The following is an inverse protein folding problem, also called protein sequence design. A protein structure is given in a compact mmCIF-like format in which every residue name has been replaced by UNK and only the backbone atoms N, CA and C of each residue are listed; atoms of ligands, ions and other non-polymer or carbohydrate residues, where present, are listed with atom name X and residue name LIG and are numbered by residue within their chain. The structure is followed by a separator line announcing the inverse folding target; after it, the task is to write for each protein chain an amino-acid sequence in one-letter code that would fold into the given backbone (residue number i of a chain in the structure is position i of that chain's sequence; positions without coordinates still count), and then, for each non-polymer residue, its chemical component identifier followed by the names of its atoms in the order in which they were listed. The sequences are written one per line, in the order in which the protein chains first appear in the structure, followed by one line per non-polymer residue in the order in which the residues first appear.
data_IF_182430061075
#
_entry.id   IF_182430061075
#
_cell.length_a   1.000
_cell.length_b   1.000
_cell.length_c   1.000
_cell.angle_alpha   90.00
_cell.angle_beta   90.00
_cell.angle_gamma   90.00
#
_symmetry.space_group_name_H-M   'P 1'
#
loop_
_entity.id
_entity.type
_entity.pdbx_description
1 polymer ?
#
# COMPACT_ATOMS: atom_id res chain seq x y z
N UNK A 1 0.01 34.58 -6.76
CA UNK A 1 -1.10 35.44 -7.21
C UNK A 1 -1.16 35.61 -8.68
N UNK A 2 -2.13 35.23 -9.60
CA UNK A 2 -2.09 34.73 -10.61
C UNK A 2 -1.17 33.23 -11.19
N UNK A 3 -1.50 32.51 -10.59
CA UNK A 3 -1.57 30.98 -11.44
C UNK A 3 -3.28 30.41 -11.77
N UNK A 4 -3.37 30.27 -12.16
CA UNK A 4 -4.74 29.74 -12.83
C UNK A 4 -4.47 28.29 -12.38
N UNK A 5 -4.50 27.80 -11.13
CA UNK A 5 -4.29 26.24 -11.05
C UNK A 5 -5.20 25.61 -10.96
N UNK A 6 -6.32 24.48 -11.56
CA UNK A 6 -7.51 23.80 -12.07
C UNK A 6 -7.09 22.67 -11.54
N UNK A 7 -7.84 21.93 -10.23
CA UNK A 7 -8.16 20.83 -10.27
C UNK A 7 -9.08 20.13 -10.40
N UNK A 8 -8.87 18.81 -11.53
CA UNK A 8 -9.85 18.45 -12.23
C UNK A 8 -10.37 17.14 -11.84
N UNK A 9 -11.35 16.23 -12.47
CA UNK A 9 -11.20 14.77 -12.52
C UNK A 9 -10.81 14.12 -13.35
N UNK A 10 -10.50 12.98 -13.07
CA UNK A 10 -9.39 12.40 -14.34
C UNK A 10 -10.36 12.28 -16.16
N UNK A 11 -9.56 12.60 -16.68
CA UNK A 11 -9.68 12.38 -18.45
C UNK A 11 -11.24 12.74 -18.55
N UNK A 12 -11.45 13.57 -18.38
CA UNK A 12 -12.74 13.96 -19.23
C UNK A 12 -14.07 13.42 -18.53
N UNK A 13 -13.97 12.97 -17.37
CA UNK A 13 -15.06 12.28 -16.91
C UNK A 13 -16.01 14.11 -16.31
N UNK A 14 -17.33 14.43 -16.73
CA UNK A 14 -17.78 15.15 -15.84
C UNK A 14 -18.54 14.69 -15.15
N UNK A 15 -18.34 14.37 -13.71
CA UNK A 15 -19.59 13.67 -12.27
C UNK A 15 -20.79 14.43 -12.51
N UNK A 16 -20.81 15.74 -13.04
CA UNK A 16 -22.06 16.54 -12.20
C UNK A 16 -22.10 17.34 -11.12
N UNK A 17 -23.65 16.95 -10.39
CA UNK A 17 -23.66 17.18 -9.11
C UNK A 17 -23.69 16.00 -8.64
N UNK A 18 -22.89 15.46 -7.45
CA UNK A 18 -22.27 14.25 -6.88
C UNK A 18 -23.28 14.44 -5.51
N UNK A 19 -23.80 13.81 -5.11
CA UNK A 19 -23.81 13.63 -3.30
C UNK A 19 -22.30 12.61 -2.86
N UNK A 20 -22.04 13.27 -1.38
CA UNK A 20 -20.63 12.53 -0.73
C UNK A 20 -20.35 11.03 -1.05
N UNK A 21 -21.74 10.13 -1.42
CA UNK A 21 -21.13 8.50 -1.59
C UNK A 21 -20.60 8.35 -3.05
N UNK A 22 -21.75 8.80 -3.93
CA UNK A 22 -21.18 9.11 -5.65
C UNK A 22 -19.89 9.55 -5.33
N UNK A 23 -19.38 10.95 -5.02
CA UNK A 23 -18.39 11.09 -4.80
C UNK A 23 -16.77 9.85 -4.45
N UNK A 24 -17.41 9.65 -3.66
CA UNK A 24 -16.10 8.17 -2.91
C UNK A 24 -16.23 6.96 -4.03
N UNK A 25 -17.56 7.06 -4.67
CA UNK A 25 -17.54 5.80 -5.15
C UNK A 25 -16.65 6.24 -6.85
N UNK A 26 -17.05 7.16 -7.67
CA UNK A 26 -16.79 7.49 -8.82
C UNK A 26 -15.02 8.32 -8.79
N UNK A 27 -14.57 8.58 -7.13
CA UNK A 27 -13.39 8.99 -6.96
C UNK A 27 -13.05 10.80 -7.71
N UNK A 28 -14.12 11.15 -7.60
CA UNK A 28 -14.42 12.20 -7.86
C UNK A 28 -13.56 13.74 -6.80
N UNK A 29 -12.25 13.90 -7.87
CA UNK A 29 -11.18 14.78 -6.69
C UNK A 29 -11.93 16.11 -6.74
N UNK A 30 -12.99 17.04 -7.47
CA UNK A 30 -13.56 18.35 -7.58
C UNK A 30 -14.39 18.10 -6.47
N UNK A 31 -15.59 16.98 -6.23
CA UNK A 31 -16.03 16.60 -4.82
C UNK A 31 -15.41 16.45 -3.47
N UNK A 32 -14.53 15.85 -3.48
CA UNK A 32 -13.67 15.76 -2.22
C UNK A 32 -12.71 16.99 -2.14
N UNK A 33 -12.28 18.00 -3.09
CA UNK A 33 -11.47 19.46 -2.88
C UNK A 33 -12.54 20.14 -1.93
N UNK A 34 -14.22 20.16 -2.48
CA UNK A 34 -15.01 21.06 -2.24
C UNK A 34 -15.44 20.26 -0.68
N UNK A 35 -15.37 19.33 -0.09
CA UNK A 35 -15.23 19.30 1.30
C UNK A 35 -14.44 19.74 1.52
N UNK A 36 -13.14 19.00 1.11
CA UNK A 36 -11.57 19.45 1.96
C UNK A 36 -11.40 21.25 1.97
N UNK A 37 -11.94 22.07 1.29
CA UNK A 37 -12.20 23.36 1.42
C UNK A 37 -13.00 23.59 2.02
N UNK A 38 -14.47 23.29 2.80
CA UNK A 38 -15.20 23.45 3.46
C UNK A 38 -14.28 22.76 5.20
N UNK A 39 -13.77 22.01 5.32
CA UNK A 39 -12.72 21.74 6.44
C UNK A 39 -11.82 22.52 6.68
N UNK A 40 -11.28 23.01 5.85
CA UNK A 40 -10.28 24.02 5.39
C UNK A 40 -10.84 25.77 6.30
N UNK A 41 -12.52 26.24 5.66
CA UNK A 41 -12.70 27.41 5.97
C UNK A 41 -13.55 27.33 7.48
N UNK A 42 -13.69 25.51 8.19
CA UNK A 42 -14.13 25.52 9.50
C UNK A 42 -12.89 25.33 10.75
N UNK A 43 -12.31 24.96 10.42
CA UNK A 43 -11.45 24.64 11.44
C UNK A 43 -10.04 25.17 11.16
N UNK A 44 -9.73 25.66 10.00
CA UNK A 44 -8.65 26.20 9.62
C UNK A 44 -7.27 25.52 9.35
N UNK A 45 -6.00 25.98 9.24
CA UNK A 45 -5.01 25.13 8.34
C UNK A 45 -4.05 24.43 9.85
N UNK A 46 -3.83 24.94 10.91
CA UNK A 46 -3.65 24.48 11.75
C UNK A 46 -4.24 23.03 12.35
N UNK A 47 -5.50 22.93 12.68
CA UNK A 47 -6.55 22.50 12.98
C UNK A 47 -6.72 21.00 12.17
N UNK A 48 -6.51 21.65 10.99
CA UNK A 48 -7.05 20.56 9.48
C UNK A 48 -5.18 19.96 9.58
N UNK A 49 -3.99 20.58 9.77
CA UNK A 49 -2.70 19.76 9.80
C UNK A 49 -2.96 18.72 11.08
N UNK A 50 -3.07 19.38 12.00
CA UNK A 50 -3.70 18.36 13.73
C UNK A 50 -3.92 17.35 13.05
N UNK A 51 -5.51 17.28 11.96
CA UNK A 51 -6.20 15.87 12.09
C UNK A 51 -5.24 15.41 10.92
N UNK A 52 -4.66 15.81 10.02
CA UNK A 52 -3.77 14.58 8.97
C UNK A 52 -2.42 14.06 10.22
N UNK A 53 -1.84 14.67 10.97
CA UNK A 53 -0.93 14.31 12.14
C UNK A 53 -1.95 13.20 12.73
N UNK A 54 -2.64 13.32 13.50
CA UNK A 54 -3.92 12.21 14.58
C UNK A 54 -4.12 11.19 13.86
N UNK A 55 -4.10 11.14 12.24
CA UNK A 55 -4.37 9.84 11.27
C UNK A 55 -2.79 9.38 11.41
N UNK A 56 -1.90 9.74 11.32
CA UNK A 56 -0.74 9.06 11.79
C UNK A 56 0.45 9.80 10.48
N UNK A 57 -0.05 10.67 9.81
CA UNK A 57 0.96 11.23 9.04
C UNK A 57 2.18 12.21 9.19
N UNK A 58 3.45 12.32 8.36
CA UNK A 58 4.65 13.06 8.91
C UNK A 58 5.21 12.19 10.60
N UNK A 59 4.84 11.31 11.12
CA UNK A 59 5.68 10.25 12.21
C UNK A 59 5.62 9.05 11.99
N UNK A 60 6.63 8.26 12.35
CA UNK A 60 6.72 6.73 12.39
C UNK A 60 5.35 5.90 13.10
N UNK A 61 4.97 5.30 11.96
CA UNK A 61 3.74 4.16 12.30
C UNK A 61 3.72 4.00 14.02
N UNK A 62 5.08 2.97 14.04
CA UNK A 62 5.40 2.80 15.15
C UNK A 62 5.53 0.89 14.55
N UNK A 63 5.64 1.10 13.24
CA UNK A 63 5.73 -1.21 12.88
C UNK A 63 6.87 -1.58 13.61
N UNK A 64 7.35 -2.73 13.93
CA UNK A 64 8.04 -3.09 14.57
C UNK A 64 9.24 -3.66 13.18
N UNK A 65 9.27 -2.80 12.33
CA UNK A 65 10.72 -3.02 10.99
C UNK A 65 11.29 -1.67 11.35
N UNK A 66 13.11 -1.83 11.18
CA UNK A 66 14.22 -1.21 10.96
C UNK A 66 13.93 -0.36 10.21
N UNK A 67 14.47 0.76 9.92
CA UNK A 67 14.47 1.81 8.43
C UNK A 67 13.16 2.52 8.31
N UNK A 68 11.67 2.45 9.14
CA UNK A 68 10.92 3.52 8.58
C UNK A 68 10.80 4.73 8.84
N UNK A 69 10.55 5.26 7.47
CA UNK A 69 10.88 7.24 7.28
C UNK A 69 9.46 7.34 7.74
N UNK A 70 9.47 8.84 8.24
CA UNK A 70 8.37 9.17 8.64
C UNK A 70 6.92 9.85 7.56
N UNK A 71 7.43 9.46 6.54
CA UNK A 71 6.63 10.48 5.42
C UNK A 71 6.90 11.91 5.02
N UNK A 72 6.11 12.66 4.36
CA UNK A 72 7.00 13.99 4.11
C UNK A 72 5.20 14.80 4.71
N UNK A 73 5.18 15.33 5.46
CA UNK A 73 4.00 16.50 6.07
C UNK A 73 4.11 17.37 6.36
N UNK A 74 4.53 18.61 5.57
CA UNK A 74 5.02 20.08 5.68
C UNK A 74 3.67 20.56 6.41
N UNK A 75 4.11 21.28 7.63
CA UNK A 75 3.62 22.16 8.65
C UNK A 75 2.65 23.18 7.92
N UNK A 76 1.62 23.37 8.48
CA UNK A 76 0.49 23.84 8.10
C UNK A 76 0.90 25.53 7.89
N UNK A 77 1.59 25.98 8.41
CA UNK A 77 2.74 27.57 8.24
C UNK A 77 3.22 27.32 6.80
N UNK A 78 3.98 26.29 6.47
CA UNK A 78 4.75 26.29 5.60
C UNK A 78 3.74 26.01 3.90
N UNK A 79 2.58 25.93 4.19
CA UNK A 79 1.71 25.16 3.07
C UNK A 79 1.25 26.36 2.51
N UNK A 80 1.25 26.12 0.91
CA UNK A 80 1.25 26.78 -0.23
C UNK A 80 -0.58 27.61 0.09
N UNK A 81 -0.99 28.14 -1.10
CA UNK A 81 -2.60 28.64 -1.29
C UNK A 81 -3.28 27.00 -1.74
N UNK A 82 -2.51 25.95 -2.22
CA UNK A 82 -3.58 24.83 -3.29
C UNK A 82 -2.99 23.74 -2.21
N UNK A 83 -2.24 24.08 -1.11
CA UNK A 83 -1.88 22.66 0.03
C UNK A 83 -2.65 21.85 0.46
N UNK A 84 -4.03 22.63 0.90
CA UNK A 84 -4.99 22.34 1.87
C UNK A 84 -6.03 21.55 0.67
N UNK A 85 -5.94 21.77 -0.75
CA UNK A 85 -6.97 21.79 -1.91
C UNK A 85 -6.32 19.64 -2.54
N UNK A 86 -5.18 20.26 -2.34
CA UNK A 86 -4.36 18.72 -3.18
C UNK A 86 -4.39 17.35 -1.70
N UNK A 87 -4.27 17.47 -0.17
CA UNK A 87 -4.20 16.37 0.80
C UNK A 87 -5.94 15.89 0.48
N UNK A 88 -6.73 16.20 0.19
CA UNK A 88 -8.35 15.51 0.20
C UNK A 88 -8.31 14.74 -1.10
N UNK A 89 -7.34 14.85 -2.08
CA UNK A 89 -6.90 13.73 -2.98
C UNK A 89 -5.25 13.48 -3.21
N UNK A 90 -5.19 12.99 -1.59
CA UNK A 90 -4.02 12.10 -1.85
C UNK A 90 -2.80 12.70 -2.34
N UNK A 91 -2.62 14.64 -2.80
CA UNK A 91 -1.64 15.23 -2.99
C UNK A 91 -0.81 15.82 -1.91
N UNK A 92 0.26 16.61 -2.41
CA UNK A 92 1.33 17.08 -1.44
C UNK A 92 1.82 16.71 -0.29
N UNK A 93 1.50 15.53 -0.05
CA UNK A 93 2.04 14.83 0.77
C UNK A 93 2.86 13.70 0.74
N UNK A 94 3.43 13.04 1.55
CA UNK A 94 4.31 12.04 1.34
C UNK A 94 3.93 10.94 2.44
N UNK A 95 3.49 9.45 2.12
CA UNK A 95 3.14 8.70 3.30
C UNK A 95 3.98 7.26 3.02
N UNK A 96 4.34 6.43 4.16
CA UNK A 96 4.62 5.01 3.54
C UNK A 96 3.02 4.13 3.53
N UNK A 97 3.84 2.96 3.73
CA UNK A 97 2.39 1.57 3.39
C UNK A 97 1.92 1.72 4.52
N UNK A 98 2.90 1.81 5.67
CA UNK A 98 2.75 1.41 7.09
C UNK A 98 1.49 2.42 7.97
N UNK A 99 1.94 3.62 7.28
CA UNK A 99 0.94 4.73 7.45
C UNK A 99 -0.52 4.81 7.26
N UNK A 100 -0.24 4.17 5.82
CA UNK A 100 -1.69 3.98 5.27
C UNK A 100 -2.33 2.92 5.39
N UNK A 101 -1.89 1.76 5.50
CA UNK A 101 -2.60 0.80 6.40
C UNK A 101 -3.03 0.92 7.64
N UNK A 102 -2.31 1.74 8.54
CA UNK A 102 -2.84 2.02 9.74
C UNK A 102 -3.89 2.92 9.73
N UNK A 103 -3.98 3.90 8.61
CA UNK A 103 -4.81 5.06 8.90
C UNK A 103 -6.13 4.31 8.49
N UNK A 104 -6.05 3.29 7.14
CA UNK A 104 -7.62 2.77 6.85
C UNK A 104 -7.96 1.95 7.62
N UNK A 105 -7.18 1.07 8.01
CA UNK A 105 -7.62 0.23 8.83
C UNK A 105 -8.65 0.06 9.74
N UNK A 106 -8.35 1.51 10.33
CA UNK A 106 -9.72 2.04 11.44
C UNK A 106 -11.15 1.68 10.81
N UNK A 107 -11.68 1.47 9.37
CA UNK A 107 -12.96 0.95 9.10
C UNK A 107 -13.04 -0.41 9.01
N UNK A 108 -11.79 -1.37 8.76
CA UNK A 108 -12.10 -2.93 9.22
C UNK A 108 -11.82 -3.24 10.89
N UNK A 109 -11.82 -1.75 11.52
CA UNK A 109 -11.63 -2.53 12.80
C UNK A 109 -12.26 -2.03 14.04
N UNK A 110 -13.53 -1.01 13.35
CA UNK A 110 -14.77 -0.50 13.91
C UNK A 110 -14.35 0.44 14.78
N UNK A 111 -13.31 1.31 14.22
CA UNK A 111 -12.71 2.61 14.38
C UNK A 111 -11.51 2.67 15.28
N UNK A 112 -11.13 1.65 15.50
CA UNK A 112 -9.43 1.24 16.34
C UNK A 112 -8.51 1.62 15.24
N UNK A 113 -7.83 2.11 16.20
CA UNK A 113 -6.36 2.95 15.15
C UNK A 113 -5.08 1.76 16.09
N UNK A 114 -4.89 0.85 15.14
CA UNK A 114 -4.19 -0.55 15.38
C UNK A 114 -2.95 -0.16 14.77
N UNK A 115 -1.26 -0.29 15.63
CA UNK A 115 -0.34 -0.32 14.68
C UNK A 115 -0.19 -1.53 14.13
N UNK A 116 -0.02 -1.88 12.87
CA UNK A 116 0.58 -3.04 12.34
C UNK A 116 1.85 -3.31 12.71
N UNK A 117 2.33 -5.07 12.97
CA UNK A 117 3.49 -5.73 13.58
C UNK A 117 3.32 -6.95 13.09
N UNK A 118 4.65 -7.09 12.90
CA UNK A 118 5.19 -8.66 12.04
C UNK A 118 5.93 -9.61 13.22
N UNK A 119 5.69 -9.29 14.43
CA UNK A 119 6.29 -10.33 15.11
C UNK A 119 4.81 -10.57 16.22
N UNK A 120 4.23 -11.42 16.17
CA UNK A 120 3.40 -12.28 16.69
C UNK A 120 4.13 -12.83 18.31
N UNK A 121 4.70 -13.18 18.24
CA UNK A 121 5.45 -14.04 19.70
C UNK A 121 7.02 -14.35 19.27
N UNK A 122 7.62 -14.16 20.36
CA UNK A 122 8.68 -14.66 21.02
C UNK A 122 9.43 -15.83 21.54
N UNK A 123 10.10 -16.79 20.98
CA UNK A 123 10.40 -17.40 21.44
C UNK A 123 11.74 -17.54 22.19
N UNK A 124 12.23 -18.14 23.99
CA UNK A 124 13.19 -17.48 24.27
C UNK A 124 13.26 -18.56 25.66
N UNK A 125 14.35 -19.10 25.38
CA UNK A 125 14.55 -20.62 26.72
C UNK A 125 13.02 -21.71 25.67
N UNK A 126 12.52 -22.03 26.68
CA UNK A 126 11.42 -22.94 26.94
C UNK A 126 10.24 -22.46 26.41
N UNK A 127 10.49 -21.04 26.16
CA UNK A 127 8.55 -20.62 26.42
C UNK A 127 8.26 -19.92 25.07
N UNK A 128 7.32 -20.15 24.35
CA UNK A 128 6.43 -18.94 23.88
C UNK A 128 6.21 -17.40 24.21
N UNK A 129 6.14 -16.32 24.05
CA UNK A 129 5.26 -15.32 24.75
C UNK A 129 4.88 -14.24 23.67
N UNK A 130 3.33 -14.52 23.35
CA UNK A 130 2.52 -14.02 22.70
C UNK A 130 3.33 -12.23 22.52
N UNK A 131 2.43 -11.37 21.16
CA UNK A 131 2.82 -10.23 22.04
C UNK A 131 1.20 -9.71 21.48
N UNK A 132 1.05 -8.98 22.07
CA UNK A 132 0.09 -8.20 21.46
C UNK A 132 -0.54 -6.92 20.89
N UNK A 133 -1.47 -7.41 20.38
CA UNK A 133 -1.70 -6.27 18.95
C UNK A 133 -2.01 -4.83 19.69
N UNK A 134 -0.75 -4.07 19.45
CA UNK A 134 -0.48 -2.84 19.77
C UNK A 134 -2.12 -1.65 19.05
N UNK A 135 -2.63 -1.44 20.51
CA UNK A 135 -4.01 -0.22 19.82
C UNK A 135 -4.03 1.23 20.20
N UNK A 136 -3.13 1.49 19.39
CA UNK A 136 -2.90 3.72 20.06
C UNK A 136 -4.35 3.99 20.57
N UNK A 137 -5.59 3.32 20.42
CA UNK A 137 -6.87 4.21 20.49
C UNK A 137 -7.72 3.83 19.32
N UNK A 138 -8.91 4.87 19.41
CA UNK A 138 -10.15 5.06 18.72
C UNK A 138 -9.54 6.19 17.78
N UNK A 139 -9.75 5.82 16.93
CA UNK A 139 -9.54 7.46 15.45
C UNK A 139 -10.99 7.83 15.33
N UNK A 140 -12.01 6.84 14.74
CA UNK A 140 -13.07 7.37 14.54
C UNK A 140 -14.17 6.47 15.48
N UNK A 141 -15.49 7.21 15.77
CA UNK A 141 -16.51 6.06 16.25
C UNK A 141 -17.15 5.11 15.50
N UNK A 142 -17.65 3.88 16.15
CA UNK A 142 -18.19 3.18 15.04
C UNK A 142 -19.51 3.65 14.34
N UNK A 143 -20.01 4.46 14.76
CA UNK A 143 -21.42 5.19 14.13
C UNK A 143 -21.00 5.84 12.88
N UNK A 144 -19.33 6.55 12.86
CA UNK A 144 -19.00 7.00 11.49
C UNK A 144 -18.34 5.74 10.80
N UNK A 145 -18.03 4.61 11.16
CA UNK A 145 -17.40 3.45 10.67
C UNK A 145 -18.73 2.80 9.92
N UNK A 146 -19.75 2.68 10.48
CA UNK A 146 -21.32 1.72 10.16
C UNK A 146 -21.71 2.95 8.89
N UNK A 147 -21.32 4.25 8.77
CA UNK A 147 -21.88 4.98 7.40
C UNK A 147 -20.85 4.76 6.70
N UNK A 148 -19.64 4.78 7.13
CA UNK A 148 -18.82 4.37 5.78
C UNK A 148 -18.58 2.90 5.14
N UNK A 149 -19.02 2.10 5.84
CA UNK A 149 -18.25 0.71 5.49
C UNK A 149 -19.80 0.29 3.95
N UNK A 150 -21.21 0.75 3.91
CA UNK A 150 -21.43 0.65 2.45
C UNK A 150 -20.88 1.36 1.66
N UNK A 151 -20.80 2.81 1.86
CA UNK A 151 -19.78 3.19 0.81
C UNK A 151 -18.50 2.54 0.06
N UNK A 152 -17.61 2.12 0.87
CA UNK A 152 -16.19 2.06 0.41
C UNK A 152 -16.80 0.32 -0.16
N UNK A 153 -17.84 -0.43 0.03
CA UNK A 153 -18.63 -1.46 -0.47
C UNK A 153 -18.72 -1.02 -1.41
N UNK A 154 -19.94 -0.21 -2.37
CA UNK A 154 -19.97 0.58 -2.93
C UNK A 154 -18.87 0.66 -4.37
N UNK A 155 -17.88 1.39 -3.68
CA UNK A 155 -16.89 1.22 -4.63
C UNK A 155 -16.48 -0.19 -5.55
N UNK A 156 -16.78 -1.33 -5.17
CA UNK A 156 -16.31 -2.46 -5.42
C UNK A 156 -17.47 -3.17 -6.35
N UNK A 157 -19.18 -2.86 -5.68
CA UNK A 157 -19.99 -2.69 -6.34
C UNK A 157 -20.13 -2.44 -7.86
N UNK A 158 -20.57 -0.78 -7.71
CA UNK A 158 -20.46 -0.43 -8.89
C UNK A 158 -19.46 0.94 -9.02
N UNK A 159 -18.41 1.28 -8.40
CA UNK A 159 -17.68 1.95 -8.47
C UNK A 159 -16.59 2.04 -9.83
N UNK A 160 -15.30 2.66 -9.18
CA UNK A 160 -13.89 2.42 -10.02
C UNK A 160 -13.05 1.31 -9.39
N UNK A 161 -13.63 0.45 -8.20
CA UNK A 161 -12.96 -0.99 -7.97
C UNK A 161 -13.85 -1.97 -8.40
N UNK A 162 -14.39 -1.88 -9.14
CA UNK A 162 -15.35 -2.93 -9.64
C UNK A 162 -14.44 -4.40 -10.15
N UNK A 163 -13.13 -3.84 -10.41
CA UNK A 163 -12.29 -5.73 -11.15
C UNK A 163 -11.94 -6.05 -9.45
N UNK A 164 -12.01 -5.82 -8.41
CA UNK A 164 -11.66 -6.48 -7.11
C UNK A 164 -12.67 -6.75 -6.95
N UNK A 165 -13.81 -7.40 -7.13
CA UNK A 165 -14.94 -8.02 -6.54
C UNK A 165 -14.59 -9.45 -6.87
N UNK A 166 -14.94 -10.39 -5.56
CA UNK A 166 -15.01 -11.68 -6.13
C UNK A 166 -15.92 -12.16 -5.63
N UNK A 167 -16.96 -13.27 -6.31
CA UNK A 167 -18.74 -13.57 -6.29
C UNK A 167 -18.56 -14.33 -5.25
N UNK A 168 -19.67 -14.13 -3.56
CA UNK A 168 -19.32 -14.83 -2.68
C UNK A 168 -18.70 -14.28 -1.80
N UNK A 169 -17.89 -12.69 -1.85
CA UNK A 169 -17.30 -12.64 -0.65
C UNK A 169 -17.52 -10.84 -0.71
N UNK A 170 -18.01 -10.43 -0.03
CA UNK A 170 -18.53 -8.89 0.24
C UNK A 170 -16.70 -8.58 0.31
N UNK A 171 -16.21 -7.55 -0.09
CA UNK A 171 -15.25 -6.53 -0.49
C UNK A 171 -15.41 -4.97 -0.34
N UNK A 172 -14.67 -4.29 0.57
CA UNK A 172 -15.08 -2.87 0.54
C UNK A 172 -13.65 -2.57 0.04
N UNK A 173 -13.17 -1.35 -0.42
CA UNK A 173 -12.17 -0.71 -0.94
C UNK A 173 -12.20 0.34 -1.43
N UNK A 174 -11.08 1.11 -2.01
CA UNK A 174 -11.18 2.17 -3.27
C UNK A 174 -9.56 2.15 -3.04
N UNK A 175 -9.99 2.57 -5.11
CA UNK A 175 -8.83 2.64 -5.71
C UNK A 175 -8.04 4.06 -5.43
N UNK A 176 -6.62 4.11 -5.96
CA UNK A 176 -5.91 5.59 -5.81
C UNK A 176 -5.25 5.40 -7.32
N UNK A 177 -4.84 6.63 -7.79
CA UNK A 177 -4.04 6.84 -9.16
C UNK A 177 -3.68 7.94 -8.59
N UNK A 178 -2.05 8.52 -8.05
CA UNK A 178 -1.35 9.25 -7.65
C UNK A 178 -0.21 9.57 -8.46
N UNK A 179 -0.19 10.70 -9.41
CA UNK A 179 0.73 11.27 -10.09
C UNK A 179 2.13 11.42 -9.09
N UNK A 180 3.52 10.91 -9.89
CA UNK A 180 4.35 11.01 -9.22
C UNK A 180 5.04 12.62 -8.87
N UNK A 181 5.77 13.10 -7.89
CA UNK A 181 6.57 14.17 -8.14
C UNK A 181 7.24 14.32 -8.66
N UNK A 182 8.19 15.21 -9.34
CA UNK A 182 9.59 15.13 -10.55
C UNK A 182 10.07 16.68 -10.02
N UNK A 183 10.95 16.91 -10.68
CA UNK A 183 11.33 18.59 -11.66
C UNK A 183 10.33 19.33 -11.35
N UNK A 184 10.31 20.70 -10.90
CA UNK A 184 9.02 21.33 -11.57
C UNK A 184 7.39 21.17 -11.33
N UNK A 185 7.27 20.08 -11.04
CA UNK A 185 6.15 19.58 -10.16
C UNK A 185 5.27 18.03 -10.49
N UNK A 186 4.41 17.78 -10.74
CA UNK A 186 3.62 16.34 -10.85
C UNK A 186 4.18 15.87 -12.56
N UNK A 187 4.67 14.93 -12.58
CA UNK A 187 4.88 13.94 -13.59
C UNK A 187 3.61 13.45 -14.32
N UNK A 188 3.54 14.05 -15.83
CA UNK A 188 2.49 13.30 -16.45
C UNK A 188 2.37 11.95 -16.53
N UNK A 189 3.41 11.68 -16.58
CA UNK A 189 3.65 9.87 -16.90
C UNK A 189 3.97 8.66 -15.99
N UNK A 190 3.84 9.27 -14.99
CA UNK A 190 4.33 8.42 -14.21
C UNK A 190 3.77 8.47 -12.52
N UNK A 191 2.94 6.91 -12.15
CA UNK A 191 1.86 6.84 -11.37
C UNK A 191 2.16 5.78 -10.19
N UNK A 192 1.69 6.03 -9.57
CA UNK A 192 1.74 4.82 -8.55
C UNK A 192 0.44 4.82 -8.87
N UNK A 193 -0.54 2.79 -8.88
CA UNK A 193 -1.48 2.56 -8.91
C UNK A 193 -2.42 1.91 -8.34
N UNK A 194 -2.97 2.51 -7.15
CA UNK A 194 -3.60 1.48 -5.58
C UNK A 194 -4.68 1.18 -5.83
N UNK A 195 -4.67 0.19 -5.18
CA UNK A 195 -6.15 -0.40 -4.43
C UNK A 195 -5.80 -0.73 -2.88
N UNK A 196 -6.89 -0.33 -1.97
CA UNK A 196 -6.61 -0.91 -0.77
C UNK A 196 -8.30 -1.38 -0.18
N UNK A 197 -8.07 -2.40 -0.11
CA UNK A 197 -9.47 -3.46 0.77
C UNK A 197 -9.62 -4.31 1.41
N UNK A 198 -10.61 -4.41 2.36
CA UNK A 198 -10.43 -5.42 3.58
C UNK A 198 -11.90 -5.97 2.81
N UNK A 199 -11.71 -7.27 3.78
CA UNK A 199 -12.63 -8.69 3.37
C UNK A 199 -12.78 -9.98 4.57
N UNK A 200 -13.81 -10.39 4.87
CA UNK A 200 -15.04 -10.32 4.56
C UNK A 200 -15.62 -8.96 5.04
N UNK A 201 -16.76 -7.88 4.46
CA UNK A 201 -17.32 -7.00 5.34
C UNK A 201 -18.25 -7.29 6.59
N UNK A 202 -18.60 -8.47 6.35
CA UNK A 202 -19.23 -8.39 7.79
C UNK A 202 -18.47 -9.29 8.94
N UNK A 203 -17.12 -9.81 8.61
CA UNK A 203 -15.85 -9.82 9.98
C UNK A 203 -14.68 -9.25 9.13
N UNK A 204 -14.40 -8.50 8.94
CA UNK A 204 -13.52 -7.81 8.77
C UNK A 204 -11.92 -8.66 9.27
N UNK A 205 -11.31 -10.09 8.10
CA UNK A 205 -10.70 -10.42 9.18
C UNK A 205 -9.08 -9.79 8.52
N UNK A 206 -9.11 -9.55 6.78
CA UNK A 206 -8.39 -8.89 5.95
C UNK A 206 -7.72 -8.35 5.52
N UNK A 207 -6.91 -7.49 5.41
CA UNK A 207 -6.72 -5.88 4.49
C UNK A 207 -5.62 -6.28 4.01
N UNK A 208 -5.75 -5.74 2.20
CA UNK A 208 -4.46 -5.86 1.72
C UNK A 208 -4.49 -4.33 0.70
N UNK A 209 -3.66 -4.09 0.73
CA UNK A 209 -3.20 -2.60 0.25
C UNK A 209 -2.00 -3.28 -1.17
N UNK A 210 -2.23 -2.40 -1.97
CA UNK A 210 -1.48 -3.26 -3.55
C UNK A 210 -0.98 -1.76 -3.72
N UNK A 211 -0.05 -1.49 -4.02
CA UNK A 211 0.62 -0.70 -5.09
C UNK A 211 1.60 -1.07 -6.11
N UNK A 212 1.93 -0.60 -7.23
CA UNK A 212 2.05 -0.92 -8.68
C UNK A 212 2.48 0.28 -8.80
N UNK A 213 3.96 0.43 -9.01
CA UNK A 213 4.74 1.58 -9.33
C UNK A 213 4.93 1.59 -10.76
N UNK A 214 4.62 2.72 -11.39
CA UNK A 214 4.72 3.28 -12.67
C UNK A 214 4.53 1.89 -13.82
N UNK A 215 2.92 1.21 -13.91
CA UNK A 215 2.88 0.51 -14.78
C UNK A 215 3.11 0.69 -16.34
N UNK A 216 3.25 -0.22 -16.61
CA UNK A 216 3.89 0.13 -18.41
C UNK A 216 2.63 -0.43 -19.25
N UNK A 217 1.66 -1.37 -19.22
CA UNK A 217 1.23 -1.97 -20.31
C UNK A 217 -0.01 -1.32 -20.66
N UNK A 218 -0.22 0.08 -20.86
CA UNK A 218 -1.30 0.81 -21.42
C UNK A 218 -2.33 1.25 -20.33
N UNK A 219 -2.36 0.20 -19.08
CA UNK A 219 -3.32 1.11 -17.87
C UNK A 219 -1.95 1.41 -17.10
N UNK A 220 -3.23 2.39 -16.73
CA UNK A 220 -2.01 3.44 -15.20
C UNK A 220 -3.51 3.23 -13.78
N UNK A 221 -4.64 2.90 -14.13
CA UNK A 221 -5.48 3.68 -12.92
C UNK A 221 -5.23 2.41 -12.06
N UNK A 222 -5.74 2.65 -10.85
CA UNK A 222 -5.56 1.60 -9.74
C UNK A 222 -6.98 0.68 -10.08
N UNK A 223 -8.08 0.83 -10.39
CA UNK A 223 -9.02 0.12 -10.56
C UNK A 223 -8.55 -0.94 -11.80
N UNK A 224 -7.76 -0.63 -12.77
CA UNK A 224 -7.39 -1.61 -13.87
C UNK A 224 -6.35 -2.43 -13.57
N UNK A 225 -5.18 -1.92 -12.43
CA UNK A 225 -4.25 -2.57 -12.47
C UNK A 225 -4.32 -2.54 -11.09
N UNK A 226 -4.28 -2.40 -10.11
CA UNK A 226 -4.00 -2.73 -8.55
C UNK A 226 -5.52 -3.88 -8.20
N UNK A 227 -7.10 -3.67 -8.70
CA UNK A 227 -7.37 -3.86 -8.82
C UNK A 227 -7.97 -5.56 -8.69
N UNK A 228 -7.83 -6.27 -10.01
CA UNK A 228 -7.50 -7.27 -10.32
C UNK A 228 -6.66 -8.08 -9.79
N UNK A 229 -5.60 -7.72 -9.37
CA UNK A 229 -4.13 -7.87 -8.57
C UNK A 229 -5.24 -8.55 -7.44
N UNK A 230 -5.75 -7.39 -6.54
CA UNK A 230 -6.55 -7.75 -5.39
C UNK A 230 -7.83 -9.12 -5.64
N UNK A 231 -7.96 -9.07 -6.51
CA UNK A 231 -9.31 -10.11 -6.76
C UNK A 231 -8.63 -11.19 -6.96
N UNK A 232 -7.27 -11.51 -7.27
CA UNK A 232 -6.56 -12.84 -7.58
C UNK A 232 -6.01 -13.46 -6.00
N UNK A 233 -5.56 -12.40 -5.40
CA UNK A 233 -4.75 -12.72 -4.20
C UNK A 233 -5.89 -13.12 -3.39
N UNK A 234 -7.30 -12.50 -3.01
CA UNK A 234 -8.78 -12.97 -2.57
C UNK A 234 -9.13 -14.28 -3.05
N UNK A 235 -9.13 -14.64 -4.27
CA UNK A 235 -9.14 -15.97 -4.89
C UNK A 235 -8.51 -17.27 -4.65
N UNK A 236 -7.51 -16.62 -4.59
CA UNK A 236 -6.27 -17.86 -3.85
C UNK A 236 -6.35 -18.28 -2.91
N UNK A 237 -6.83 -16.96 -1.70
CA UNK A 237 -6.53 -17.40 -0.14
C UNK A 237 -8.37 -18.28 0.63
N UNK A 238 -9.12 -17.73 -0.77
CA UNK A 238 -10.37 -19.00 -0.65
C UNK A 238 -10.42 -20.08 -1.42
N UNK A 239 -9.72 -20.31 -2.22
CA UNK A 239 -9.16 -21.24 -3.36
C UNK A 239 -10.34 -21.30 -4.68
N UNK A 240 -10.37 -20.05 -4.77
CA UNK A 240 -11.75 -20.31 -5.78
C UNK A 240 -10.92 -20.04 -7.53
N UNK A 241 -11.03 -21.27 -7.92
CA UNK A 241 -10.76 -21.09 -9.24
C UNK A 241 -9.10 -21.09 -9.67
N UNK A 242 -8.33 -22.06 -8.33
CA UNK A 242 -6.70 -21.83 -8.42
C UNK A 242 -6.80 -23.41 -8.30
N UNK A 243 -5.71 -24.45 -9.11
CA UNK A 243 -5.08 -25.10 -9.56
C UNK A 243 -3.72 -25.21 -8.29
N UNK A 244 -3.90 -25.75 -7.06
CA UNK A 244 -2.94 -25.10 -6.37
C UNK A 244 -1.60 -25.63 -6.59
N UNK A 245 -1.06 -24.84 -6.92
CA UNK A 245 0.69 -24.88 -7.07
C UNK A 245 1.25 -24.26 -5.27
N UNK A 246 1.93 -25.28 -5.14
CA UNK A 246 2.74 -25.69 -3.90
C UNK A 246 3.37 -24.90 -3.36
N UNK A 247 2.98 -23.44 -2.84
CA UNK A 247 4.38 -22.88 -2.55
C UNK A 247 5.09 -23.31 -1.25
N UNK A 248 6.21 -23.72 -1.50
CA UNK A 248 7.03 -24.24 0.26
C UNK A 248 6.82 -22.82 0.51
N UNK A 249 6.54 -22.33 2.38
CA UNK A 249 6.72 -21.47 3.19
C UNK A 249 8.45 -20.88 3.00
N UNK A 250 8.18 -19.21 2.91
CA UNK A 250 9.53 -18.84 3.56
C UNK A 250 9.93 -19.43 4.80
N UNK A 251 11.03 -19.94 5.33
CA UNK A 251 11.20 -20.21 6.55
C UNK A 251 13.03 -19.59 6.70
N UNK A 252 13.04 -18.93 7.83
CA UNK A 252 14.14 -18.38 8.44
C UNK A 252 15.62 -18.88 8.48
N UNK A 253 14.90 -20.78 8.25
CA UNK A 253 16.66 -21.53 8.16
C UNK A 253 16.55 -21.93 6.53
N UNK A 254 15.34 -21.60 5.55
CA UNK A 254 15.33 -22.08 4.31
C UNK A 254 16.26 -20.65 3.49
N UNK A 255 17.04 -20.97 2.55
CA UNK A 255 17.99 -19.93 1.73
C UNK A 255 16.72 -19.41 0.76
N UNK A 256 16.39 -17.94 0.54
CA UNK A 256 15.42 -17.17 -0.07
C UNK A 256 15.96 -16.89 -1.74
N UNK A 257 14.96 -16.75 -2.53
CA UNK A 257 15.50 -16.53 -4.13
C UNK A 257 15.67 -15.23 -3.66
N UNK A 258 16.77 -14.91 -4.23
CA UNK A 258 17.88 -13.52 -4.14
C UNK A 258 18.31 -13.49 -5.60
N UNK A 259 17.80 -13.95 -6.74
CA UNK A 259 17.29 -13.95 -7.95
C UNK A 259 17.03 -12.38 -8.56
N UNK A 260 17.59 -11.30 -8.83
CA UNK A 260 17.19 -10.06 -9.01
C UNK A 260 17.14 -8.88 -7.92
N UNK A 261 17.97 -9.59 -7.27
CA UNK A 261 17.96 -8.38 -6.03
C UNK A 261 19.50 -7.62 -6.01
N UNK A 262 19.56 -6.14 -5.54
CA UNK A 262 20.57 -5.78 -5.60
C UNK A 262 21.89 -6.06 -4.50
N UNK A 263 23.40 -5.92 -4.62
CA UNK A 263 24.25 -6.13 -3.89
C UNK A 263 23.64 -5.45 -2.08
N UNK A 264 22.68 -4.54 -2.05
CA UNK A 264 22.43 -3.81 -1.26
C UNK A 264 21.50 -4.71 -0.36
N UNK A 265 20.73 -5.40 -1.40
CA UNK A 265 19.62 -6.11 -0.64
C UNK A 265 19.81 -7.23 0.06
N UNK A 266 21.09 -7.86 -0.60
CA UNK A 266 21.75 -9.01 -0.09
C UNK A 266 21.98 -9.24 1.07
N UNK A 267 23.00 -8.01 1.02
CA UNK A 267 22.98 -7.66 2.36
C UNK A 267 22.60 -7.43 3.93
N UNK A 268 21.35 -6.52 3.23
CA UNK A 268 20.56 -6.10 4.21
C UNK A 268 20.04 -8.34 4.91
N UNK A 269 19.63 -8.71 3.68
CA UNK A 269 18.64 -9.97 3.88
C UNK A 269 20.04 -11.00 4.52
N UNK A 270 21.37 -10.78 3.92
CA UNK A 270 22.29 -11.69 5.11
C UNK A 270 22.40 -11.14 6.52
N UNK A 271 22.67 -9.41 6.95
CA UNK A 271 22.59 -9.35 8.22
C UNK A 271 20.86 -10.04 9.17
N UNK A 272 19.73 -10.13 8.11
CA UNK A 272 18.49 -10.49 8.79
C UNK A 272 18.69 -11.82 9.32
N UNK A 273 19.53 -12.75 8.45
CA UNK A 273 19.89 -14.16 8.95
C UNK A 273 20.93 -14.61 9.92
N UNK A 274 21.73 -13.86 10.08
CA UNK A 274 22.48 -13.48 10.89
C UNK A 274 23.58 -14.03 10.49
N UNK A 275 24.23 -14.16 8.91
CA UNK A 275 24.99 -14.51 8.28
C UNK A 275 25.81 -13.01 7.76
N UNK A 276 27.14 -13.56 8.46
CA UNK A 276 28.23 -12.12 7.80
C UNK A 276 28.78 -12.47 7.07
N UNK A 277 29.41 -13.48 6.22
CA UNK A 277 30.03 -13.55 5.12
C UNK A 277 29.22 -13.88 4.10
N UNK A 278 29.93 -12.87 3.18
CA UNK A 278 29.02 -12.57 1.91
C UNK A 278 30.26 -12.22 0.73
N UNK A 279 29.86 -13.83 -0.29
CA UNK A 279 31.31 -13.56 -1.14
C UNK A 279 30.23 -13.28 -2.35
N UNK A 280 31.13 -12.26 -3.37
CA UNK A 280 30.36 -11.48 -4.59
C UNK A 280 31.25 -12.05 -5.49
N UNK A 281 30.90 -12.44 -6.73
CA UNK A 281 31.25 -12.70 -8.34
C UNK A 281 30.34 -11.67 -8.91
N UNK A 282 31.42 -10.79 -9.82
CA UNK A 282 30.75 -9.60 -10.55
C UNK A 282 29.87 -8.70 -10.28
N UNK A 283 29.22 -7.97 -11.00
CA UNK A 283 28.47 -6.73 -10.51
C UNK A 283 27.15 -6.61 -11.34
N UNK A 284 25.83 -5.90 -10.34
CA UNK A 284 24.44 -5.52 -11.63
C UNK A 284 23.83 -6.27 -10.35
N UNK A 285 22.90 -7.19 -10.65
CA UNK A 285 21.85 -7.98 -9.96
C UNK A 285 21.93 -9.38 -9.53
N UNK A 286 22.01 -9.99 -8.76
CA UNK A 286 21.86 -11.42 -8.41
C UNK A 286 21.28 -12.21 -9.73
N UNK A 287 22.08 -12.78 -10.30
CA UNK A 287 21.89 -14.07 -11.33
C UNK A 287 21.67 -15.63 -10.80
N UNK A 288 22.48 -15.82 -9.92
CA UNK A 288 22.62 -16.58 -9.07
C UNK A 288 23.34 -17.04 -7.93
N UNK A 289 22.85 -17.44 -6.96
CA UNK A 289 23.06 -18.26 -5.36
C UNK A 289 23.93 -19.10 -4.85
N UNK A 290 24.37 -18.83 -3.72
CA UNK A 290 24.33 -20.12 -3.16
C UNK A 290 24.54 -19.99 -1.44
N UNK A 291 23.62 -20.75 -0.52
CA UNK A 291 23.22 -21.99 -0.83
C UNK A 291 21.80 -21.64 -1.84
N UNK A 292 21.44 -22.64 -2.33
CA UNK A 292 20.34 -22.88 -3.81
C UNK A 292 18.90 -22.47 -2.74
N UNK A 293 17.98 -22.12 -3.32
CA UNK A 293 16.54 -21.66 -3.22
C UNK A 293 16.50 -22.72 -2.56
N UNK A 294 15.76 -22.39 -1.19
CA UNK A 294 14.76 -23.27 -0.38
C UNK A 294 16.05 -24.43 0.41
N UNK A 295 17.35 -24.21 0.51
CA UNK A 295 18.38 -25.29 1.15
C UNK A 295 18.58 -24.59 2.18
N UNK A 296 18.91 -25.26 3.85
CA UNK A 296 19.37 -24.57 4.54
C UNK A 296 19.81 -23.74 4.24
N UNK A 297 19.92 -22.44 5.36
CA UNK A 297 21.06 -20.98 5.29
C UNK A 297 22.10 -21.48 5.96
N UNK A 298 23.00 -21.62 5.18
CA UNK A 298 24.68 -21.48 5.75
C UNK A 298 25.37 -20.50 6.74
N UNK A 299 26.74 -20.79 6.82
CA UNK A 299 27.44 -19.44 7.41
C UNK A 299 27.74 -18.45 6.16
N UNK A 300 27.66 -18.57 5.31
CA UNK A 300 27.57 -17.73 4.02
C UNK A 300 26.71 -17.58 2.78
N UNK A 301 26.59 -16.22 2.69
CA UNK A 301 26.27 -16.21 1.20
C UNK A 301 26.87 -15.86 0.12
N UNK A 302 27.09 -16.58 -1.01
CA UNK A 302 27.55 -16.71 -2.27
C UNK A 302 26.57 -15.95 -3.64
N UNK A 303 27.08 -14.72 -3.96
CA UNK A 303 26.25 -14.37 -4.93
C UNK A 303 26.69 -14.20 -6.56
N UNK A 304 26.22 -14.38 -7.56
CA UNK A 304 26.82 -14.24 -9.20
C UNK A 304 25.85 -13.15 -9.58
N UNK A 305 26.66 -11.38 -9.75
CA UNK A 305 26.01 -10.77 -10.64
C UNK A 305 26.25 -10.42 -11.72
N UNK A 306 25.14 -9.97 -12.56
CA UNK A 306 25.10 -9.72 -14.08
C UNK A 306 24.09 -8.79 -14.39
N UNK A 307 24.12 -8.57 -15.92
CA UNK A 307 23.54 -7.74 -16.04
C UNK A 307 22.03 -8.45 -16.17
N UNK A 308 20.57 -8.06 -15.89
CA UNK A 308 19.53 -9.07 -16.20
C UNK A 308 18.67 -9.00 -17.61
N UNK A 309 19.23 -9.93 -18.68
CA UNK A 309 18.97 -10.55 -19.35
C UNK A 309 17.84 -11.03 -19.16
N UNK A 310 16.52 -10.30 -19.56
CA UNK A 310 15.28 -10.92 -20.09
C UNK A 310 14.95 -11.74 -20.70
N UNK A 311 15.62 -12.99 -21.32
CA UNK A 311 15.41 -13.88 -22.13
C UNK A 311 14.01 -14.54 -21.21
N UNK A 312 13.16 -14.54 -21.76
CA UNK A 312 12.44 -15.00 -21.84
C UNK A 312 11.58 -16.55 -21.74
N UNK A 313 12.02 -17.15 -20.56
CA UNK A 313 12.00 -18.63 -20.59
C UNK A 313 10.76 -19.15 -21.52
N UNK A 314 11.30 -19.27 -23.04
CA UNK A 314 11.04 -20.54 -23.97
C UNK A 314 10.62 -21.78 -22.95
N UNK A 315 9.56 -22.13 -22.80
CA UNK A 315 9.02 -23.25 -22.09
C UNK A 315 9.29 -24.34 -23.21
N UNK A 316 10.54 -24.70 -23.41
CA UNK A 316 10.87 -25.96 -24.57
C UNK A 316 10.36 -27.04 -23.89
N UNK A 317 8.75 -27.47 -24.63
CA UNK A 317 8.62 -28.44 -24.46
C UNK A 317 9.32 -29.55 -25.97
N UNK A 318 10.43 -30.23 -25.26
CA UNK A 318 10.32 -31.45 -26.24
C UNK A 318 10.52 -32.49 -25.05
#
# INVERSE_FOLDING_TARGET
PGLDIVIRDVEGERHGVQTFREAIINSCNVATVQVGGKILNTLGKEEMYNQLRNIGFGRLSGVDLPGETPGILPRAKDWSLISPYQFPIGQGLGVNIFQMVKALNVFPSGGQFITPTFVRAIRSGEGLTNIPKKVDGTLFSPELVSTMLPILESVVIEGTGTMARVDGIRIAGKTGTAQKAGPGGYNEETYYSLFYGFFPVENPTYTLYIMIDTPKAGAYYGGFVAAPMFASIVRNLYGIGVEKEIYEGVYSWKMPDLGGYSLLDVREIAEIYGVDKIVIHGSGCVISQYPEIGQPVEDRFEVWLGELSYDIRDNGGQ
#
